data_IF_677830780041
#
_entry.id   IF_677830780041
#
_cell.length_a   1.000
_cell.length_b   1.000
_cell.length_c   1.000
_cell.angle_alpha   90.00
_cell.angle_beta   90.00
_cell.angle_gamma   90.00
#
_symmetry.space_group_name_H-M   'P 1'
#
loop_
_entity.id
_entity.type
_entity.pdbx_description
1 polymer ?
#
# COMPACT_ATOMS: atom_id res chain seq x y z
N UNK A 1 4.60 12.62 2.55
CA UNK A 1 4.02 12.04 3.83
C UNK A 1 4.23 10.56 3.81
N UNK A 2 4.82 9.30 4.37
CA UNK A 2 5.34 7.96 4.12
C UNK A 2 4.04 7.38 5.44
N UNK A 3 3.39 6.70 4.58
CA UNK A 3 2.04 5.54 5.49
C UNK A 3 2.81 4.35 6.27
N UNK A 4 3.64 3.69 5.66
CA UNK A 4 5.02 2.55 6.36
C UNK A 4 5.77 3.35 6.84
N UNK A 5 5.45 3.02 8.50
CA UNK A 5 7.26 2.35 9.02
C UNK A 5 8.34 1.59 8.39
N UNK A 6 9.45 2.19 8.02
CA UNK A 6 10.48 1.44 7.33
C UNK A 6 11.43 0.91 8.01
N UNK A 7 11.18 1.05 8.81
CA UNK A 7 12.00 0.08 10.54
C UNK A 7 11.43 -1.02 10.98
N UNK A 8 9.79 -0.93 11.05
CA UNK A 8 9.48 -2.00 11.25
C UNK A 8 9.20 -3.03 10.17
N UNK A 9 8.97 -2.64 8.92
CA UNK A 9 8.84 -3.41 7.73
C UNK A 9 10.19 -4.17 7.16
N UNK A 10 11.49 -3.32 7.62
CA UNK A 10 12.90 -3.45 7.84
C UNK A 10 13.42 -3.44 6.70
N UNK A 11 13.16 -2.34 5.99
CA UNK A 11 13.86 -1.33 4.48
C UNK A 11 15.09 -0.77 5.01
N UNK A 12 16.34 -1.34 4.69
CA UNK A 12 17.79 -0.98 5.02
C UNK A 12 18.25 -1.70 3.73
N UNK A 13 19.65 -1.08 3.69
CA UNK A 13 21.00 -0.91 3.19
C UNK A 13 20.78 -2.86 2.14
N UNK A 14 20.83 -2.66 1.15
CA UNK A 14 20.93 -3.91 0.55
C UNK A 14 19.71 -4.95 0.44
N UNK A 15 18.98 -4.54 0.89
CA UNK A 15 17.47 -5.07 0.77
C UNK A 15 16.94 -5.04 -0.57
N UNK A 16 16.72 -5.95 -1.14
CA UNK A 16 15.54 -5.89 -2.38
C UNK A 16 14.02 -5.51 -2.25
N UNK A 17 13.65 -4.92 -2.10
CA UNK A 17 12.15 -3.84 -2.04
C UNK A 17 11.28 -3.63 -3.68
N UNK A 18 10.37 -4.28 -3.09
CA UNK A 18 8.90 -4.29 -4.28
C UNK A 18 7.84 -2.72 -3.43
N UNK A 19 7.76 -1.69 -4.38
CA UNK A 19 6.87 -1.22 -3.89
C UNK A 19 5.70 -1.43 -5.30
N UNK A 20 5.09 -1.53 -4.56
CA UNK A 20 3.75 -2.15 -5.98
C UNK A 20 2.49 -1.06 -5.46
N UNK A 21 2.05 -0.85 -6.54
CA UNK A 21 1.22 0.29 -7.18
C UNK A 21 1.81 1.45 -6.45
N UNK A 22 3.04 1.66 -6.90
CA UNK A 22 4.33 3.24 -6.47
C UNK A 22 3.32 4.50 -6.46
N UNK A 23 2.89 4.78 -7.56
CA UNK A 23 2.00 6.29 -7.64
C UNK A 23 3.36 6.84 -7.78
N UNK A 24 2.95 8.50 -7.58
CA UNK A 24 4.32 9.50 -7.64
C UNK A 24 5.52 8.75 -6.46
N UNK A 25 5.64 7.22 -6.20
CA UNK A 25 6.70 6.86 -5.94
C UNK A 25 7.41 7.35 -4.41
N UNK A 26 6.54 7.96 -3.54
CA UNK A 26 7.15 8.28 -2.08
C UNK A 26 7.28 7.46 -1.41
N UNK A 27 7.23 6.25 -1.04
CA UNK A 27 7.74 5.03 -0.59
C UNK A 27 8.81 4.29 -1.33
N UNK A 28 9.04 4.36 -2.82
CA UNK A 28 9.89 3.98 -3.68
C UNK A 28 11.74 5.07 -3.26
N UNK A 29 10.87 6.43 -3.19
CA UNK A 29 12.38 7.14 -2.87
C UNK A 29 12.55 7.14 -1.70
N UNK A 30 12.07 7.27 -0.50
CA UNK A 30 12.82 6.76 1.08
C UNK A 30 13.15 5.34 0.48
N UNK A 31 12.65 3.91 0.59
CA UNK A 31 13.32 3.01 0.26
C UNK A 31 15.02 3.17 -0.49
N UNK A 32 14.88 4.02 -1.40
CA UNK A 32 16.11 4.53 -2.11
C UNK A 32 17.03 5.01 -1.31
N UNK A 33 17.16 6.36 -0.71
CA UNK A 33 17.58 6.63 0.16
C UNK A 33 18.09 6.05 1.87
N UNK A 34 17.14 4.73 1.65
CA UNK A 34 18.23 3.72 2.68
C UNK A 34 18.68 3.28 2.25
N UNK A 35 19.10 2.86 0.94
CA UNK A 35 20.20 2.37 0.59
C UNK A 35 19.49 0.83 -0.33
N UNK A 36 18.48 0.92 -0.37
CA UNK A 36 17.70 -0.49 -0.63
C UNK A 36 17.77 -0.33 -2.32
N UNK A 37 17.96 -1.61 -2.76
CA UNK A 37 18.10 -2.13 -4.48
C UNK A 37 16.17 -2.02 -4.26
N UNK A 38 15.28 -0.90 -4.96
CA UNK A 38 14.05 -0.77 -4.96
C UNK A 38 13.60 -1.21 -6.65
N UNK A 39 12.13 -1.81 -7.23
CA UNK A 39 11.32 -1.81 -8.16
C UNK A 39 9.92 -1.03 -7.65
N UNK A 40 10.15 -0.30 -7.94
CA UNK A 40 8.90 1.36 -8.04
C UNK A 40 7.88 0.51 -8.89
N UNK A 41 6.88 -0.57 -9.03
CA UNK A 41 5.55 -0.77 -9.77
C UNK A 41 4.17 -0.45 -9.85
N UNK A 42 3.89 0.10 -11.03
CA UNK A 42 2.76 0.81 -11.04
C UNK A 42 2.23 0.29 -12.52
N UNK A 43 0.72 0.35 -13.00
CA UNK A 43 0.08 0.06 -14.27
C UNK A 43 0.42 1.66 -14.51
N UNK A 44 0.18 2.34 -14.36
CA UNK A 44 0.29 3.88 -14.57
C UNK A 44 1.54 4.13 -15.07
N UNK A 45 2.04 4.15 -16.84
CA UNK A 45 3.63 4.57 -17.24
C UNK A 45 3.39 6.08 -17.15
N UNK A 46 2.56 6.78 -16.62
CA UNK A 46 2.79 8.54 -16.52
C UNK A 46 2.80 8.72 -15.43
N UNK A 47 2.80 8.19 -14.09
CA UNK A 47 3.24 8.22 -12.84
C UNK A 47 4.55 7.59 -13.01
N UNK A 48 4.83 6.19 -13.53
CA UNK A 48 6.14 6.08 -13.65
C UNK A 48 7.34 6.81 -14.22
N UNK A 49 6.89 7.86 -15.49
CA UNK A 49 7.83 8.77 -16.09
C UNK A 49 8.50 9.55 -14.94
N UNK A 50 7.13 10.05 -14.07
CA UNK A 50 7.61 11.04 -13.10
C UNK A 50 8.57 10.05 -12.02
N UNK A 51 8.55 9.39 -11.48
CA UNK A 51 9.37 8.38 -10.91
C UNK A 51 10.60 8.30 -11.29
N UNK A 52 10.59 7.78 -12.82
CA UNK A 52 12.00 7.90 -13.39
C UNK A 52 12.71 9.10 -13.31
N UNK A 53 11.78 10.33 -13.45
CA UNK A 53 12.51 11.61 -13.55
C UNK A 53 13.07 12.28 -12.16
N UNK A 54 12.18 11.54 -11.21
CA UNK A 54 12.67 12.02 -9.90
C UNK A 54 14.17 11.00 -9.45
N UNK A 55 13.96 9.78 -9.56
CA UNK A 55 14.98 8.98 -9.69
C UNK A 55 16.24 9.33 -10.04
N UNK A 56 16.20 9.70 -11.43
CA UNK A 56 17.43 10.38 -12.31
C UNK A 56 18.00 11.57 -11.50
N UNK A 57 17.43 12.71 -11.04
CA UNK A 57 17.09 13.49 -10.32
C UNK A 57 18.08 13.74 -9.11
N UNK A 58 17.43 12.49 -8.10
CA UNK A 58 18.73 11.90 -7.10
C UNK A 58 19.82 11.31 -7.35
N UNK A 59 19.95 10.77 -8.27
CA UNK A 59 21.31 10.08 -8.29
C UNK A 59 22.10 11.22 -9.34
N UNK A 60 21.80 12.36 -9.89
CA UNK A 60 22.49 13.16 -10.05
C UNK A 60 23.23 14.13 -8.95
N UNK A 61 22.13 14.01 -8.01
CA UNK A 61 22.31 15.08 -6.98
C UNK A 61 23.14 14.21 -5.79
N UNK A 62 23.88 12.96 -6.00
CA UNK A 62 24.29 11.96 -5.43
C UNK A 62 23.50 11.56 -4.14
N UNK A 63 22.48 11.84 -3.98
CA UNK A 63 21.42 11.56 -2.94
C UNK A 63 21.89 10.32 -2.50
N UNK A 64 22.21 9.43 -3.25
CA UNK A 64 21.69 8.02 -2.99
C UNK A 64 23.13 7.16 -2.23
N UNK A 65 23.28 6.69 -1.52
CA UNK A 65 24.01 5.46 -1.46
C UNK A 65 24.42 4.87 -2.98
N UNK A 66 25.85 4.29 -3.00
CA UNK A 66 26.40 3.61 -4.08
C UNK A 66 26.41 2.64 -4.15
N UNK A 67 25.45 1.43 -5.46
CA UNK A 67 25.48 0.73 -5.59
C UNK A 67 24.22 0.48 -6.64
N UNK A 68 23.51 -1.16 -6.51
CA UNK A 68 22.79 -1.21 -7.64
C UNK A 68 21.39 -0.59 -6.57
N UNK A 69 20.58 0.65 -7.45
CA UNK A 69 19.42 0.94 -7.00
C UNK A 69 18.21 0.38 -7.60
N UNK A 70 18.01 -0.32 -8.84
CA UNK A 70 16.96 -0.31 -8.96
C UNK A 70 16.00 0.04 -10.46
N UNK A 71 15.45 0.25 -10.04
CA UNK A 71 14.38 1.01 -11.32
C UNK A 71 12.72 1.16 -11.32
N UNK A 72 12.37 1.81 -12.06
CA UNK A 72 10.75 1.40 -11.86
C UNK A 72 9.96 0.78 -13.21
N UNK A 73 8.81 -0.01 -13.02
CA UNK A 73 8.74 -0.95 -13.87
C UNK A 73 7.37 -1.01 -14.57
N UNK A 74 7.14 -1.48 -15.38
CA UNK A 74 5.35 -1.24 -15.80
C UNK A 74 4.74 -2.71 -15.36
N UNK A 75 3.71 -2.47 -14.80
CA UNK A 75 3.11 -4.19 -14.54
C UNK A 75 1.75 -3.91 -14.05
N UNK A 76 1.55 -5.28 -13.71
CA UNK A 76 0.14 -5.73 -13.43
C UNK A 76 0.34 -6.63 -11.78
N UNK A 77 -0.71 -5.83 -11.23
CA UNK A 77 -0.53 -6.53 -9.58
C UNK A 77 -1.12 -7.65 -9.90
N UNK A 78 -2.00 -8.13 -10.20
CA UNK A 78 -3.08 -9.55 -10.85
C UNK A 78 -1.63 -10.07 -11.10
N UNK A 79 -0.40 -9.79 -12.34
CA UNK A 79 0.65 -10.70 -12.46
C UNK A 79 1.69 -9.96 -12.80
N UNK A 80 2.55 -10.09 -11.49
CA UNK A 80 4.01 -9.19 -11.32
C UNK A 80 4.76 -10.24 -12.33
N UNK A 81 5.72 -9.25 -12.91
CA UNK A 81 6.70 -9.79 -13.75
C UNK A 81 7.89 -10.29 -13.32
N UNK A 82 7.73 -10.67 -11.81
CA UNK A 82 9.29 -11.50 -11.07
C UNK A 82 8.87 -12.53 -10.75
N UNK A 83 10.24 -13.28 -10.51
CA UNK A 83 10.22 -15.04 -9.98
C UNK A 83 10.08 -14.97 -8.80
N UNK A 84 9.26 -16.16 -8.41
CA UNK A 84 9.09 -16.70 -6.98
C UNK A 84 10.46 -16.14 -5.80
N UNK A 85 10.01 -15.74 -4.81
CA UNK A 85 11.21 -15.19 -3.76
C UNK A 85 12.23 -14.02 -4.23
N UNK A 86 11.81 -12.90 -4.90
CA UNK A 86 12.46 -12.59 -5.51
C UNK A 86 12.95 -11.08 -4.24
N UNK A 87 11.94 -10.67 -3.45
CA UNK A 87 11.86 -9.49 -2.79
C UNK A 87 12.27 -9.67 -1.25
N UNK A 88 13.08 -9.51 -0.53
CA UNK A 88 13.19 -8.83 0.72
C UNK A 88 12.16 -8.34 1.34
N UNK A 89 11.68 -7.02 0.81
CA UNK A 89 10.18 -6.60 1.72
C UNK A 89 9.24 -6.05 0.16
N UNK A 90 8.43 -6.25 0.54
CA UNK A 90 7.29 -5.65 -0.33
C UNK A 90 6.37 -4.55 0.32
N UNK A 91 6.14 -3.41 -0.21
CA UNK A 91 5.25 -3.09 0.23
C UNK A 91 4.13 -2.51 -1.07
N UNK A 92 3.05 -2.64 -0.44
CA UNK A 92 1.23 -2.09 -1.14
C UNK A 92 0.73 -1.35 -0.49
N UNK A 93 1.11 -0.37 -0.82
CA UNK A 93 -0.09 0.98 -0.20
C UNK A 93 -0.75 1.42 -0.93
N UNK A 94 -2.67 1.79 -0.46
CA UNK A 94 -3.66 1.61 -1.26
C UNK A 94 -3.71 1.25 -2.24
N UNK A 95 -3.81 -0.02 -2.91
CA UNK A 95 -3.72 -0.78 -3.67
C UNK A 95 -4.91 -1.43 -3.85
N UNK A 96 -4.94 -2.71 -2.53
CA UNK A 96 -5.91 -3.30 -3.12
C UNK A 96 -7.55 -3.28 -2.86
N UNK A 97 -7.48 -2.49 -2.49
CA UNK A 97 -9.22 -1.51 -2.59
C UNK A 97 -9.38 -0.81 -3.60
N UNK A 98 -8.49 -1.21 -4.88
CA UNK A 98 -8.72 -0.54 -5.82
C UNK A 98 -8.74 -1.68 -7.31
N UNK A 99 -8.67 -3.15 -6.73
CA UNK A 99 -8.48 -4.67 -7.33
C UNK A 99 -9.73 -5.13 -6.98
N UNK A 100 -10.54 -5.54 -8.07
CA UNK A 100 -11.77 -6.64 -7.82
C UNK A 100 -11.27 -7.97 -7.53
N UNK A 101 -10.17 -8.53 -8.41
CA UNK A 101 -9.63 -9.60 -7.60
C UNK A 101 -8.35 -9.42 -6.80
N UNK A 102 -8.75 -8.85 -5.47
CA UNK A 102 -7.53 -8.69 -4.72
C UNK A 102 -6.71 -9.90 -4.25
N UNK A 103 -7.75 -10.93 -3.61
CA UNK A 103 -6.91 -12.20 -3.38
C UNK A 103 -5.71 -12.84 -3.92
N UNK A 104 -5.53 -13.04 -5.72
CA UNK A 104 -4.74 -12.65 -6.62
C UNK A 104 -3.60 -12.02 -6.54
N UNK A 105 -4.12 -10.88 -5.98
CA UNK A 105 -2.91 -9.89 -5.92
C UNK A 105 -2.09 -10.02 -4.62
N UNK A 106 -2.87 -10.33 -3.76
CA UNK A 106 -1.92 -10.93 -2.42
C UNK A 106 -1.15 -11.93 -2.97
N UNK A 107 -1.77 -12.96 -3.22
CA UNK A 107 -0.95 -13.84 -3.90
C UNK A 107 0.37 -14.00 -4.55
N UNK A 108 0.34 -13.20 -5.54
CA UNK A 108 1.23 -12.62 -6.15
C UNK A 108 2.33 -11.86 -4.94
N UNK A 109 1.87 -11.05 -4.65
CA UNK A 109 2.54 -10.32 -3.58
C UNK A 109 3.22 -11.40 -2.40
N UNK A 110 2.71 -12.45 -1.98
CA UNK A 110 3.26 -13.26 -1.16
C UNK A 110 4.54 -14.67 -2.30
N UNK A 111 3.73 -14.23 -2.96
CA UNK A 111 4.81 -15.18 -4.14
C UNK A 111 6.05 -14.79 -4.49
N UNK A 112 6.01 -13.58 -4.63
CA UNK A 112 7.46 -12.77 -5.15
C UNK A 112 8.34 -12.32 -3.55
N UNK A 113 7.45 -12.49 -2.37
CA UNK A 113 8.64 -12.41 -1.19
C UNK A 113 8.65 -13.55 -0.76
N UNK A 114 10.28 -13.11 -0.19
CA UNK A 114 11.29 -14.01 0.13
C UNK A 114 10.99 -14.75 1.30
N UNK A 115 10.72 -15.99 1.59
CA UNK A 115 10.44 -16.67 2.84
C UNK A 115 11.15 -15.98 3.96
N UNK A 116 10.23 -15.47 4.92
CA UNK A 116 10.97 -14.48 6.21
C UNK A 116 10.69 -13.26 5.51
N UNK A 117 10.43 -13.08 4.43
CA UNK A 117 10.04 -11.52 3.56
C UNK A 117 9.18 -11.04 4.83
N UNK A 118 9.43 -9.69 4.82
CA UNK A 118 8.22 -8.59 5.64
C UNK A 118 7.14 -8.03 4.67
N UNK A 119 6.47 -7.88 4.50
CA UNK A 119 5.84 -7.10 3.85
C UNK A 119 4.31 -5.71 4.43
N UNK A 120 4.34 -4.79 4.21
CA UNK A 120 3.29 -3.78 4.43
C UNK A 120 2.24 -3.61 3.28
N UNK A 121 1.11 -3.67 4.31
CA UNK A 121 -0.17 -3.75 3.53
C UNK A 121 -0.74 -2.43 3.85
N UNK A 122 -1.35 -1.14 3.22
CA UNK A 122 -2.06 -0.60 3.74
C UNK A 122 -3.06 -0.41 2.68
N UNK A 123 -4.68 0.42 3.22
CA UNK A 123 -6.05 0.49 3.08
C UNK A 123 -6.36 1.24 3.34
N UNK A 124 -7.42 2.18 3.19
CA UNK A 124 -8.15 3.08 3.98
C UNK A 124 -9.00 2.62 5.01
N UNK A 125 -8.99 3.59 5.88
CA UNK A 125 -9.24 2.99 7.15
C UNK A 125 -10.91 3.27 7.44
N UNK A 126 -11.81 1.60 7.59
CA UNK A 126 -13.20 1.74 7.75
C UNK A 126 -13.94 3.02 8.12
N UNK A 127 -13.65 3.50 9.24
CA UNK A 127 -14.63 4.97 9.41
C UNK A 127 -14.58 5.62 9.10
N UNK A 128 -13.29 6.53 9.00
CA UNK A 128 -13.07 7.33 8.04
C UNK A 128 -13.43 7.21 6.66
N UNK A 129 -13.54 6.42 5.70
CA UNK A 129 -13.91 5.98 4.45
C UNK A 129 -15.08 6.06 4.53
N UNK A 130 -15.92 5.14 4.85
CA UNK A 130 -17.52 5.57 5.21
C UNK A 130 -18.11 6.55 5.03
N UNK A 131 -17.65 7.69 5.97
CA UNK A 131 -18.02 9.16 6.16
C UNK A 131 -18.02 9.92 4.60
N UNK A 132 -16.77 9.96 3.89
CA UNK A 132 -16.66 10.08 2.69
C UNK A 132 -17.68 9.15 1.60
N UNK A 133 -17.94 8.35 1.43
CA UNK A 133 -18.77 7.25 0.86
C UNK A 133 -20.02 8.28 1.29
N UNK A 134 -20.71 7.86 2.23
CA UNK A 134 -22.02 9.24 2.97
C UNK A 134 -22.15 10.31 2.65
N UNK A 135 -20.91 11.20 2.46
CA UNK A 135 -21.09 12.21 1.78
C UNK A 135 -20.57 12.86 0.69
N UNK A 136 -20.21 11.55 -0.55
CA UNK A 136 -20.32 12.05 -1.67
C UNK A 136 -20.10 10.48 -2.67
N UNK A 137 -21.30 10.00 -3.17
CA UNK A 137 -21.32 9.20 -4.03
C UNK A 137 -20.16 8.77 -4.87
N UNK A 138 -19.61 10.00 -5.35
CA UNK A 138 -18.71 10.21 -6.52
C UNK A 138 -17.58 10.09 -6.26
N UNK A 139 -17.28 10.44 -5.32
CA UNK A 139 -15.60 9.72 -4.14
C UNK A 139 -15.52 8.23 -4.42
N UNK A 140 -16.30 7.63 -4.79
CA UNK A 140 -15.91 6.33 -5.28
C UNK A 140 -16.61 5.58 -6.47
N UNK A 141 -17.67 6.03 -6.84
CA UNK A 141 -18.02 5.70 -8.26
C UNK A 141 -17.77 6.55 -9.38
N UNK A 142 -16.29 6.20 -9.83
CA UNK A 142 -15.30 7.03 -10.59
C UNK A 142 -14.52 5.81 -10.88
N UNK A 143 -13.92 5.72 -12.18
CA UNK A 143 -12.95 4.88 -12.54
C UNK A 143 -12.06 4.65 -12.01
N UNK A 144 -11.27 3.82 -11.57
CA UNK A 144 -10.21 4.00 -10.70
C UNK A 144 -10.26 4.25 -9.24
N UNK A 145 -11.66 4.40 -9.14
CA UNK A 145 -12.24 4.31 -7.43
C UNK A 145 -11.95 3.48 -6.49
N UNK A 146 -12.60 3.20 -5.27
CA UNK A 146 -12.28 2.23 -4.33
C UNK A 146 -13.84 1.25 -4.88
N UNK A 147 -12.86 0.07 -4.70
CA UNK A 147 -14.43 -1.25 -5.04
C UNK A 147 -14.88 -1.76 -3.75
N UNK A 148 -13.76 -1.74 -3.06
CA UNK A 148 -14.13 -1.78 -1.14
C UNK A 148 -13.69 -1.25 -0.25
N UNK A 149 -14.18 -1.18 0.99
CA UNK A 149 -14.05 -0.92 2.17
C UNK A 149 -13.28 -1.77 3.39
N UNK A 150 -12.38 -2.10 3.01
CA UNK A 150 -11.92 -3.36 4.59
C UNK A 150 -12.21 -3.01 5.66
N UNK A 151 -12.47 -4.30 6.52
CA UNK A 151 -12.06 -4.45 7.91
C UNK A 151 -11.07 -4.76 8.13
N UNK A 152 -10.53 -4.17 9.48
CA UNK A 152 -9.18 -4.74 9.85
C UNK A 152 -9.00 -6.40 9.61
N UNK A 153 -9.57 -7.01 10.44
CA UNK A 153 -9.84 -8.45 10.31
C UNK A 153 -10.30 -9.17 9.08
N UNK A 154 -10.87 -8.60 8.32
CA UNK A 154 -10.72 -9.13 7.15
C UNK A 154 -9.68 -9.35 6.69
N UNK A 155 -8.75 -8.19 6.13
CA UNK A 155 -7.81 -7.97 5.51
C UNK A 155 -6.03 -9.18 6.35
N UNK A 156 -6.30 -8.58 7.58
CA UNK A 156 -5.30 -9.69 7.79
C UNK A 156 -5.85 -10.86 7.98
N UNK A 157 -7.07 -11.63 7.89
CA UNK A 157 -7.44 -12.70 7.38
C UNK A 157 -7.58 -13.73 6.11
N UNK A 158 -7.04 -12.32 5.31
CA UNK A 158 -6.65 -12.48 3.53
C UNK A 158 -5.25 -13.10 3.81
N UNK A 159 -4.40 -12.12 4.42
CA UNK A 159 -3.22 -11.95 4.93
C UNK A 159 -2.58 -13.47 4.94
N UNK A 160 -3.39 -14.14 6.27
CA UNK A 160 -2.93 -15.06 7.08
C UNK A 160 -3.11 -16.05 6.01
N UNK A 161 -4.13 -16.72 5.32
CA UNK A 161 -4.77 -17.73 4.45
C UNK A 161 -4.19 -17.58 2.99
N UNK A 162 -2.74 -16.22 2.78
CA UNK A 162 -1.94 -16.34 1.94
C UNK A 162 -0.51 -16.71 2.43
N UNK A 163 -0.79 -17.28 3.44
CA UNK A 163 0.91 -17.61 4.15
C UNK A 163 1.59 -17.06 4.81
N UNK A 164 1.07 -15.70 5.44
CA UNK A 164 1.72 -14.76 6.65
C UNK A 164 1.47 -14.82 7.58
N UNK A 165 2.28 -14.45 8.83
CA UNK A 165 1.84 -14.01 10.10
C UNK A 165 1.73 -12.61 10.27
N UNK A 166 0.99 -12.25 11.26
CA UNK A 166 0.54 -10.56 11.70
C UNK A 166 1.78 -10.37 12.28
N UNK A 167 2.33 -9.30 12.50
CA UNK A 167 3.61 -8.65 12.95
C UNK A 167 2.90 -7.57 13.44
N UNK A 168 1.78 -7.20 13.56
CA UNK A 168 1.10 -6.09 14.03
C UNK A 168 0.15 -5.07 13.10
N UNK A 169 -0.24 -4.10 13.67
CA UNK A 169 -0.64 -3.00 12.55
C UNK A 169 -0.51 -1.49 13.44
N UNK A 170 -1.17 -0.49 12.79
CA UNK A 170 -1.38 0.98 13.05
C UNK A 170 -2.16 1.97 12.09
N UNK A 171 -2.81 3.09 12.85
CA UNK A 171 -3.60 3.35 11.58
C UNK A 171 -2.40 4.40 11.38
N UNK A 172 -2.87 5.70 10.30
CA UNK A 172 -1.61 7.22 9.74
C UNK A 172 -2.78 7.84 9.34
N UNK A 173 -1.64 9.27 9.46
CA UNK A 173 -2.54 10.16 8.39
C UNK A 173 -3.80 10.50 9.23
N UNK A 174 -3.83 10.71 10.50
CA UNK A 174 -4.93 11.36 11.17
C UNK A 174 -5.87 12.67 10.89
N UNK A 175 -5.19 13.62 10.69
CA UNK A 175 -5.49 15.29 9.90
C UNK A 175 -5.51 14.88 8.61
N UNK A 176 -5.54 14.20 7.77
CA UNK A 176 -6.23 14.07 6.45
C UNK A 176 -7.64 13.22 6.53
N UNK A 177 -8.23 12.58 7.25
CA UNK A 177 -9.43 12.60 7.29
C UNK A 177 -10.56 13.44 7.36
N UNK A 178 -10.60 14.40 7.93
CA UNK A 178 -11.25 15.59 8.25
C UNK A 178 -10.94 16.97 7.11
N UNK A 179 -9.96 16.18 6.89
CA UNK A 179 -9.82 17.10 5.00
C UNK A 179 -10.52 16.72 3.25
N UNK A 180 -10.85 15.34 3.74
CA UNK A 180 -11.13 14.57 2.82
C UNK A 180 -12.90 14.73 2.77
N UNK A 181 -13.25 14.73 4.17
CA UNK A 181 -14.56 14.91 4.46
C UNK A 181 -15.12 16.63 4.16
N UNK A 182 -14.24 17.76 4.53
CA UNK A 182 -14.41 18.71 3.28
C UNK A 182 -14.49 18.49 2.49
N UNK A 183 -13.87 18.05 1.55
CA UNK A 183 -13.69 17.86 0.25
C UNK A 183 -14.61 16.76 -0.11
N UNK A 184 -15.62 16.07 0.44
CA UNK A 184 -16.48 15.41 0.13
C UNK A 184 -17.68 16.61 0.40
N UNK A 185 -17.63 17.03 0.99
CA UNK A 185 -19.14 17.29 2.03
C UNK A 185 -19.02 18.74 0.98
N UNK A 186 -18.41 19.35 0.05
CA UNK A 186 -18.06 20.55 -0.72
C UNK A 186 -18.54 20.12 -2.37
N UNK A 187 -18.02 18.91 -2.38
CA UNK A 187 -18.01 18.42 -3.89
C UNK A 187 -16.46 18.48 -4.31
N UNK A 188 -16.37 17.12 -4.47
CA UNK A 188 -14.97 16.35 -4.75
C UNK A 188 -14.38 16.70 -6.17
N UNK A 189 -15.27 17.06 -6.94
CA UNK A 189 -15.19 17.47 -8.54
C UNK A 189 -14.99 19.01 -8.44
N UNK A 190 -15.11 20.01 -7.52
CA UNK A 190 -14.49 21.39 -7.83
C UNK A 190 -13.45 21.39 -8.78
N UNK A 191 -13.82 22.43 -9.81
CA UNK A 191 -12.12 22.91 -10.40
C UNK A 191 -11.56 23.73 -9.55
N UNK A 192 -12.58 25.02 -8.98
CA UNK A 192 -12.45 25.89 -7.58
C UNK A 192 -12.72 25.06 -6.50
N UNK A 193 -11.43 24.74 -5.99
CA UNK A 193 -12.07 24.07 -3.95
C UNK A 193 -12.32 25.22 -3.44
N UNK A 194 -13.57 24.96 -2.43
CA UNK A 194 -14.32 25.51 -1.12
C UNK A 194 -12.99 26.35 -0.38
N UNK A 195 -13.03 27.41 -0.32
CA UNK A 195 -11.62 28.13 0.86
C UNK A 195 -11.25 27.60 1.58
N UNK A 196 -12.32 27.05 2.49
CA UNK A 196 -11.94 26.14 3.66
C UNK A 196 -11.07 24.66 3.78
N UNK A 197 -11.44 23.94 2.19
CA UNK A 197 -10.69 23.16 1.54
C UNK A 197 -9.71 23.57 1.24
N UNK A 198 -9.29 24.36 0.24
CA UNK A 198 -7.74 25.31 0.17
C UNK A 198 -6.78 25.47 1.43
N UNK A 199 -7.45 26.10 2.34
CA UNK A 199 -6.87 26.59 3.81
C UNK A 199 -6.46 25.44 4.62
N UNK A 200 -6.77 24.28 4.48
CA UNK A 200 -6.56 23.07 4.76
C UNK A 200 -5.65 22.53 4.27
N UNK A 201 -5.75 22.43 2.66
CA UNK A 201 -5.33 22.11 2.12
C UNK A 201 -3.34 22.42 2.37
N UNK A 202 -3.34 24.03 2.65
CA UNK A 202 -2.57 24.62 2.51
C UNK A 202 -1.40 23.87 4.06
N UNK A 203 -2.60 23.75 4.76
CA UNK A 203 -2.02 23.45 6.39
C UNK A 203 -1.33 21.93 6.25
N UNK A 204 -1.79 21.30 5.51
CA UNK A 204 -1.39 19.74 5.00
C UNK A 204 -0.43 19.60 4.49
N UNK A 205 -0.02 20.46 3.36
CA UNK A 205 1.45 20.90 2.51
C UNK A 205 2.31 21.39 3.63
N UNK A 206 1.99 22.32 4.08
CA UNK A 206 2.66 23.20 5.46
C UNK A 206 3.65 22.26 6.37
N UNK A 207 2.58 21.31 6.77
CA UNK A 207 2.68 20.20 7.85
C UNK A 207 3.70 19.34 6.96
N UNK A 208 3.37 18.63 6.01
CA UNK A 208 4.52 17.77 5.12
C UNK A 208 5.83 18.36 4.98
N UNK A 209 5.86 19.78 4.78
CA UNK A 209 7.26 20.65 4.46
C UNK A 209 8.15 20.63 5.87
N UNK A 210 7.31 21.55 6.65
CA UNK A 210 8.24 21.45 7.22
C UNK A 210 8.15 20.65 8.84
N UNK A 211 7.38 20.22 8.62
CA UNK A 211 7.37 18.76 9.86
C UNK A 211 7.49 19.62 10.88
N UNK A 212 6.05 20.47 11.72
CA UNK A 212 6.43 20.25 13.31
C UNK A 212 6.33 19.60 14.06
N UNK A 213 7.24 19.10 15.02
CA UNK A 213 6.59 18.36 15.94
C UNK A 213 5.33 18.06 16.76
N UNK A 214 5.26 19.10 17.20
CA UNK A 214 3.84 19.72 17.97
C UNK A 214 2.37 18.65 16.77
N UNK A 215 2.71 19.31 15.43
CA UNK A 215 1.70 18.43 14.22
C UNK A 215 1.81 17.11 14.47
N UNK A 216 2.99 16.76 14.13
CA UNK A 216 2.84 15.16 14.17
C UNK A 216 3.07 14.22 15.80
N UNK A 217 2.98 15.10 16.78
CA UNK A 217 2.78 14.30 17.75
C UNK A 217 1.01 14.32 17.77
N UNK A 218 0.28 15.53 17.29
CA UNK A 218 -1.35 15.96 17.50
C UNK A 218 -2.13 14.60 16.23
N UNK A 219 -1.17 14.55 14.92
CA UNK A 219 -1.56 13.13 14.39
C UNK A 219 -1.15 12.21 14.86
N UNK A 220 -0.06 11.87 15.48
CA UNK A 220 0.21 10.11 15.77
C UNK A 220 -0.69 10.16 17.07
N UNK A 221 -1.02 11.01 17.76
CA UNK A 221 -2.09 10.66 18.88
C UNK A 221 -3.25 10.65 19.09
N UNK A 222 -3.80 11.34 17.35
CA UNK A 222 -5.18 10.97 16.95
C UNK A 222 -5.49 9.81 16.10
N UNK A 223 -4.12 9.31 15.46
CA UNK A 223 -4.27 8.31 14.77
C UNK A 223 -5.33 7.10 15.39
N UNK A 224 -4.99 6.58 16.53
CA UNK A 224 -6.12 5.19 17.09
C UNK A 224 -7.68 5.53 16.26
N UNK A 225 -8.13 6.58 16.48
CA UNK A 225 -9.31 7.14 16.33
C UNK A 225 -9.45 7.82 14.49
N UNK A 226 -8.65 8.51 13.88
CA UNK A 226 -9.07 9.48 12.93
C UNK A 226 -8.23 8.91 11.65
N UNK A 227 -7.21 8.13 11.98
CA UNK A 227 -6.11 7.72 11.01
C UNK A 227 -6.78 7.40 9.50
N UNK A 228 -6.78 8.24 8.65
CA UNK A 228 -7.15 8.17 7.45
C UNK A 228 -6.83 6.35 6.98
N UNK A 229 -5.14 5.94 7.39
CA UNK A 229 -4.87 4.83 6.41
C UNK A 229 -4.92 4.01 7.50
N UNK A 230 -5.53 2.45 7.52
CA UNK A 230 -4.90 1.29 7.90
C UNK A 230 -3.47 0.56 7.77
N UNK A 231 -2.29 0.55 8.75
CA UNK A 231 -1.18 -0.07 8.09
C UNK A 231 -1.13 -1.76 8.33
N UNK A 232 -1.22 -2.64 8.20
CA UNK A 232 -0.65 -4.14 8.32
C UNK A 232 0.69 -4.74 7.91
N UNK A 233 0.99 -5.17 8.73
CA UNK A 233 2.36 -5.62 9.22
C UNK A 233 2.44 -7.19 8.80
N UNK A 234 3.06 -7.99 8.38
CA UNK A 234 2.94 -9.52 7.71
C UNK A 234 4.67 -10.14 7.55
N UNK A 235 4.98 -11.29 8.19
CA UNK A 235 6.12 -11.96 7.93
C UNK A 235 5.58 -13.15 7.22
N UNK A 236 6.40 -13.62 5.53
CA UNK A 236 6.00 -14.81 4.83
C UNK A 236 6.20 -16.03 6.14
N UNK A 237 5.21 -17.06 5.64
CA UNK A 237 5.67 -18.35 6.88
C UNK A 237 7.09 -18.54 5.73
N UNK A 238 8.14 -19.56 6.56
CA UNK A 238 8.91 -20.43 5.93
C UNK A 238 8.35 -22.04 5.50
N UNK A 239 8.40 -21.86 4.49
CA UNK A 239 8.17 -23.28 4.05
C UNK A 239 7.36 -23.59 3.12
N UNK A 240 5.73 -22.62 3.29
CA UNK A 240 4.44 -23.01 2.75
C UNK A 240 4.54 -22.12 1.01
N UNK A 241 4.75 -23.33 0.08
CA UNK A 241 3.91 -22.52 -0.82
C UNK A 241 2.35 -22.16 -0.45
N UNK A 242 1.77 -21.46 -1.61
CA UNK A 242 0.55 -21.78 -1.57
C UNK A 242 -0.34 -22.80 -2.29
N UNK A 243 -0.65 -23.59 -1.05
CA UNK A 243 -1.39 -25.24 -2.28
C UNK A 243 -2.15 -24.64 -3.36
N UNK A 244 -1.99 -24.64 -4.64
CA UNK A 244 -2.85 -24.39 -5.39
C UNK A 244 -4.02 -25.17 -5.25
N UNK A 245 -5.00 -25.31 -4.93
CA UNK A 245 -6.31 -26.12 -4.63
C UNK A 245 -6.54 -26.94 -6.00
N UNK A 246 -5.77 -28.10 -5.95
CA UNK A 246 -5.93 -29.33 -7.03
C UNK A 246 -7.90 -29.89 -7.11
N UNK A 247 -8.13 -29.22 -8.31
CA UNK A 247 -9.21 -29.81 -8.36
C UNK A 247 -9.80 -31.28 -8.49
N UNK A 248 -8.55 -31.90 -8.19
CA UNK A 248 -8.77 -33.35 -8.59
C UNK A 248 -9.18 -34.18 -7.11
N UNK A 249 -9.26 -33.89 -6.26
CA UNK A 249 -9.41 -34.63 -4.75
C UNK A 249 -10.71 -34.71 -4.43
N UNK A 250 -12.19 -34.12 -5.35
CA UNK A 250 -13.45 -33.61 -4.78
C UNK A 250 -13.71 -35.52 -5.61
N UNK A 251 -13.25 -36.26 -6.67
CA UNK A 251 -13.62 -37.58 -7.01
C UNK A 251 -13.02 -38.65 -6.43
N UNK A 252 -12.53 -38.76 -5.45
CA UNK A 252 -12.39 -40.20 -4.78
C UNK A 252 -13.30 -40.71 -3.25
N UNK A 253 -14.09 -40.07 -2.88
CA UNK A 253 -14.86 -40.48 -1.55
C UNK A 253 -16.72 -40.74 -1.80
N UNK A 254 -16.99 -40.72 -3.01
CA UNK A 254 -18.49 -41.27 -3.87
C UNK A 254 -18.52 -42.47 -4.01
N UNK A 255 -17.84 -43.57 -4.09
CA UNK A 255 -17.66 -45.06 -4.49
C UNK A 255 -17.39 -46.06 -3.60
N UNK A 256 -17.93 -45.79 -2.48
CA UNK A 256 -17.87 -47.29 -1.62
C UNK A 256 -18.98 -47.70 -0.35
N UNK A 257 -20.28 -46.92 -1.13
CA UNK A 257 -21.52 -47.96 -0.42
C UNK A 257 -22.56 -48.22 -1.37
N UNK A 258 -22.32 -49.48 -1.98
CA UNK A 258 -23.56 -50.23 -2.43
C UNK A 258 -23.00 -51.72 -3.00
N UNK A 259 -23.09 -52.45 -1.55
CA UNK A 259 -23.47 -54.23 -1.95
C UNK A 259 -23.27 -54.45 -0.39
#
# INVERSE_FOLDING_TARGET
MLTVDFDRVGVSDGRRVLDMGCGGGRHAFEAWRRGATVVALDYSEAELKDVRGVLGAMLAADELPRGECGGAVNGDALRLPFPDATFDVVIASEVLEHLWDDERAIGELVRVLKPDGRMAVTVPTRWPERVCWALDHRYHDTPGGHVRIYRQHELEGKLERAGCWLRGSHHAHALHSPYWWLKCATGIDRIDPHPAVRRYHDFLAWQITEQPAWVETLDRALNPVLGKSLVVYVQKVPGEHPRGRDPASHRASSKMETD
#
